data_IF_606458798460
#
_entry.id   IF_606458798460
#
_cell.length_a   1.000
_cell.length_b   1.000
_cell.length_c   1.000
_cell.angle_alpha   90.00
_cell.angle_beta   90.00
_cell.angle_gamma   90.00
#
_symmetry.space_group_name_H-M   'P 1'
#
loop_
_entity.id
_entity.type
_entity.pdbx_description
1 polymer ?
#
# COMPACT_ATOMS: atom_id res chain seq x y z
N UNK A 1 12.34 -5.12 86.76
CA UNK A 1 11.68 -4.96 85.51
C UNK A 1 11.81 -6.22 84.39
N UNK A 2 11.31 -7.07 84.42
CA UNK A 2 11.69 -8.76 83.62
C UNK A 2 11.51 -8.41 81.68
N UNK A 3 12.52 -8.41 81.02
CA UNK A 3 12.71 -8.37 79.89
C UNK A 3 12.54 -9.85 78.99
N UNK A 4 12.09 -10.31 78.31
CA UNK A 4 11.75 -11.50 77.93
C UNK A 4 12.52 -11.39 76.57
N UNK A 5 13.45 -12.24 76.36
CA UNK A 5 14.12 -12.25 75.03
C UNK A 5 13.17 -13.63 74.08
N UNK A 6 13.08 -13.44 73.14
CA UNK A 6 12.16 -14.41 71.97
C UNK A 6 12.80 -14.55 71.07
N UNK A 7 13.91 -16.03 70.90
CA UNK A 7 14.53 -16.13 69.77
C UNK A 7 13.52 -16.53 68.51
N UNK A 8 13.92 -16.15 67.45
CA UNK A 8 13.79 -16.30 65.89
C UNK A 8 14.54 -17.19 65.12
N UNK A 9 14.37 -18.37 64.89
CA UNK A 9 14.83 -18.92 63.85
C UNK A 9 14.77 -18.81 62.84
N UNK A 10 15.96 -18.84 62.13
CA UNK A 10 15.37 -18.54 60.64
C UNK A 10 15.39 -19.63 59.50
N UNK A 11 13.98 -19.46 58.72
CA UNK A 11 13.65 -20.44 57.96
C UNK A 11 14.67 -20.04 56.65
N UNK A 12 14.84 -21.33 56.32
CA UNK A 12 16.22 -21.87 55.32
C UNK A 12 15.21 -22.18 53.78
N UNK A 13 14.68 -21.19 53.40
CA UNK A 13 14.00 -21.62 52.17
C UNK A 13 14.85 -21.75 50.79
N UNK A 14 14.83 -23.57 50.73
CA UNK A 14 14.88 -23.81 49.18
C UNK A 14 14.22 -23.38 48.27
N UNK A 15 14.80 -22.56 47.38
CA UNK A 15 14.55 -21.92 46.21
C UNK A 15 14.71 -23.57 44.97
N UNK A 16 13.44 -24.27 44.71
CA UNK A 16 14.08 -25.29 43.72
C UNK A 16 13.54 -24.05 42.07
N UNK A 17 14.96 -24.37 41.74
CA UNK A 17 15.20 -23.87 40.07
C UNK A 17 14.33 -25.00 39.48
N UNK A 18 13.29 -24.54 38.91
CA UNK A 18 12.84 -25.30 38.11
C UNK A 18 13.14 -24.83 36.90
N UNK A 19 13.92 -25.55 36.11
CA UNK A 19 13.89 -25.06 34.67
C UNK A 19 12.93 -25.17 33.63
N UNK A 20 12.73 -24.40 33.53
CA UNK A 20 11.53 -23.77 32.38
C UNK A 20 12.25 -23.87 31.12
N UNK A 21 12.44 -25.45 30.67
CA UNK A 21 12.60 -25.41 28.93
C UNK A 21 11.42 -24.90 28.33
N UNK A 22 11.36 -23.93 27.62
CA UNK A 22 10.23 -23.06 26.60
C UNK A 22 10.42 -24.42 25.61
N UNK A 23 9.15 -25.12 25.47
CA UNK A 23 9.08 -25.87 24.48
C UNK A 23 8.43 -24.73 23.43
N UNK A 24 9.29 -24.64 22.83
CA UNK A 24 8.61 -23.90 20.97
C UNK A 24 7.96 -25.06 20.86
N UNK A 25 6.69 -24.20 20.88
CA UNK A 25 5.25 -25.15 20.26
C UNK A 25 5.53 -24.73 18.92
N UNK A 26 5.84 -26.22 18.24
CA UNK A 26 5.94 -27.06 16.87
C UNK A 26 4.42 -26.38 16.37
N UNK A 27 4.33 -24.84 15.78
CA UNK A 27 2.82 -24.89 15.06
C UNK A 27 2.26 -25.69 13.64
N UNK A 28 2.83 -26.81 13.22
CA UNK A 28 2.67 -27.80 12.33
C UNK A 28 2.02 -28.54 11.91
N UNK A 29 0.87 -28.56 13.36
CA UNK A 29 -0.43 -29.36 13.29
C UNK A 29 -1.86 -28.77 12.83
N UNK A 30 -2.27 -27.65 12.58
CA UNK A 30 -3.47 -27.57 12.38
C UNK A 30 -3.84 -28.43 10.86
N UNK A 31 -4.16 -29.37 10.57
CA UNK A 31 -4.64 -30.07 9.83
C UNK A 31 -5.73 -30.06 9.41
N UNK A 32 -6.19 -28.23 8.85
CA UNK A 32 -7.15 -28.08 8.11
C UNK A 32 -7.32 -28.26 6.65
N UNK A 33 -8.37 -28.64 5.48
CA UNK A 33 -8.29 -28.93 4.38
C UNK A 33 -6.96 -27.52 3.77
N UNK A 34 -6.70 -28.05 2.45
CA UNK A 34 -4.83 -27.35 2.12
C UNK A 34 -6.08 -26.04 1.52
N UNK A 35 -5.25 -24.84 0.95
CA UNK A 35 -5.78 -23.63 0.97
C UNK A 35 -6.18 -23.79 -0.58
N UNK A 36 -7.75 -23.08 -0.45
CA UNK A 36 -7.71 -23.13 -2.35
C UNK A 36 -7.11 -22.19 -2.97
N UNK A 37 -6.14 -22.57 -4.00
CA UNK A 37 -5.12 -21.38 -4.36
C UNK A 37 -5.34 -21.15 -6.07
N UNK A 38 -5.56 -19.48 -5.95
CA UNK A 38 -5.82 -19.13 -7.75
C UNK A 38 -4.39 -18.53 -7.86
N UNK A 39 -3.87 -19.81 -8.91
CA UNK A 39 -2.20 -19.69 -8.94
C UNK A 39 -2.53 -18.84 -10.31
N UNK A 40 -1.29 -17.83 -10.28
CA UNK A 40 -0.67 -17.46 -11.16
C UNK A 40 -0.29 -18.22 -12.26
N UNK A 41 -0.37 -18.07 -13.65
CA UNK A 41 0.31 -18.53 -15.24
C UNK A 41 1.06 -17.45 -15.88
N UNK A 42 1.62 -18.54 -16.93
CA UNK A 42 2.46 -16.85 -17.53
C UNK A 42 3.25 -15.90 -17.03
N UNK A 43 3.49 -15.08 -17.46
CA UNK A 43 4.92 -13.99 -17.57
C UNK A 43 3.99 -13.03 -16.92
N UNK A 44 3.31 -12.27 -17.77
CA UNK A 44 1.87 -11.76 -18.28
C UNK A 44 0.57 -11.56 -17.55
N UNK A 45 -0.13 -10.66 -17.42
CA UNK A 45 -1.58 -10.06 -17.16
C UNK A 45 -2.03 -10.99 -18.13
N UNK A 46 -2.09 -10.85 -19.65
CA UNK A 46 -2.83 -11.32 -20.78
C UNK A 46 -2.35 -12.68 -21.23
N UNK A 47 -1.46 -13.33 -20.60
CA UNK A 47 -1.79 -15.07 -20.17
C UNK A 47 -1.85 -15.84 -19.31
N UNK A 48 -2.95 -15.06 -18.41
CA UNK A 48 -3.15 -15.43 -17.69
C UNK A 48 -4.81 -15.60 -17.09
N UNK A 49 -5.57 -16.63 -17.14
CA UNK A 49 -6.90 -16.01 -17.30
C UNK A 49 -7.60 -15.86 -15.79
N UNK A 50 -6.73 -15.83 -14.86
CA UNK A 50 -7.24 -15.61 -13.36
C UNK A 50 -6.39 -14.30 -13.24
N UNK A 51 -6.33 -13.26 -14.22
CA UNK A 51 -5.57 -11.79 -14.23
C UNK A 51 -6.83 -10.96 -14.73
N UNK A 52 -6.73 -9.64 -14.20
CA UNK A 52 -7.04 -8.94 -15.53
C UNK A 52 -6.39 -7.17 -14.82
N UNK A 53 -6.82 -6.57 -15.42
CA UNK A 53 -5.85 -5.08 -15.09
C UNK A 53 -7.04 -3.77 -15.15
N UNK A 54 -8.26 -4.08 -15.41
CA UNK A 54 -9.71 -3.28 -15.61
C UNK A 54 -10.11 -4.09 -14.06
N UNK A 55 -11.60 -3.17 -13.99
CA UNK A 55 -13.05 -3.44 -13.14
C UNK A 55 -13.98 -3.19 -13.88
N UNK A 56 -14.37 -3.91 -13.70
CA UNK A 56 -16.24 -3.89 -14.44
C UNK A 56 -16.64 -5.67 -13.55
N UNK A 57 -17.91 -5.11 -13.56
CA UNK A 57 -19.20 -6.16 -12.24
C UNK A 57 -19.56 -7.29 -13.24
N UNK A 58 -19.04 -7.22 -14.63
CA UNK A 58 -19.41 -8.43 -15.39
C UNK A 58 -18.04 -9.30 -15.47
N UNK A 59 -17.32 -9.11 -14.84
CA UNK A 59 -15.38 -10.36 -14.71
C UNK A 59 -15.89 -11.48 -13.95
N UNK A 60 -15.86 -12.35 -14.40
CA UNK A 60 -16.21 -14.03 -14.10
C UNK A 60 -15.22 -14.32 -12.84
N UNK A 61 -16.30 -14.86 -11.73
CA UNK A 61 -15.07 -15.06 -10.76
C UNK A 61 -13.89 -16.48 -11.12
N UNK A 62 -12.45 -16.01 -10.78
CA UNK A 62 -12.03 -17.21 -10.93
C UNK A 62 -11.99 -18.53 -9.63
N UNK A 63 -12.14 -18.16 -9.14
CA UNK A 63 -12.88 -18.74 -7.89
C UNK A 63 -13.49 -18.99 -7.06
N UNK A 64 -14.22 -19.70 -6.14
CA UNK A 64 -15.36 -19.60 -5.15
C UNK A 64 -15.11 -19.90 -4.05
N UNK A 65 -15.10 -19.05 -2.63
CA UNK A 65 -14.38 -19.63 -1.32
C UNK A 65 -16.09 -19.80 -0.24
N UNK A 66 -15.99 -20.31 0.60
CA UNK A 66 -16.55 -20.20 1.70
C UNK A 66 -16.43 -19.54 2.91
N UNK A 67 -17.41 -18.71 3.61
CA UNK A 67 -17.11 -17.96 4.32
C UNK A 67 -15.99 -18.90 5.11
N UNK A 68 -15.06 -17.95 6.06
CA UNK A 68 -14.24 -18.63 6.85
C UNK A 68 -13.08 -19.76 6.34
N UNK A 69 -13.18 -19.84 4.99
CA UNK A 69 -12.17 -20.58 3.91
C UNK A 69 -10.91 -19.96 3.68
N UNK A 70 -9.96 -20.15 4.37
CA UNK A 70 -8.69 -19.90 3.48
C UNK A 70 -8.39 -20.49 2.22
N UNK A 71 -7.70 -18.78 1.53
CA UNK A 71 -7.32 -19.27 0.23
C UNK A 71 -6.08 -18.44 -0.28
N UNK A 72 -5.18 -18.47 -0.96
CA UNK A 72 -4.77 -18.13 -1.71
C UNK A 72 -4.43 -17.55 -3.27
N UNK A 73 -4.16 -16.31 -3.29
CA UNK A 73 -4.34 -15.64 -4.52
C UNK A 73 -2.20 -15.36 -4.94
N UNK A 74 -1.78 -15.71 -6.45
CA UNK A 74 -0.83 -15.20 -6.27
C UNK A 74 -0.79 -14.15 -7.59
N UNK A 75 0.32 -13.01 -6.94
CA UNK A 75 0.03 -11.66 -7.63
C UNK A 75 1.17 -11.46 -8.07
N UNK A 76 1.55 -10.98 -9.55
CA UNK A 76 2.30 -10.33 -9.96
C UNK A 76 2.63 -8.77 -9.05
N UNK A 77 3.92 -8.11 -9.92
CA UNK A 77 4.04 -6.47 -9.27
C UNK A 77 3.04 -5.97 -9.68
N UNK A 78 3.03 -4.42 -9.57
CA UNK A 78 1.97 -3.70 -9.96
C UNK A 78 2.34 -3.35 -11.74
N UNK A 79 3.38 -3.50 -12.20
CA UNK A 79 4.10 -3.35 -13.24
C UNK A 79 4.19 -4.50 -14.43
N UNK A 80 3.03 -5.85 -13.80
CA UNK A 80 2.50 -6.53 -14.60
C UNK A 80 4.30 -7.78 -14.99
N UNK A 81 4.94 -7.37 -13.99
CA UNK A 81 6.21 -8.19 -14.06
C UNK A 81 7.04 -7.56 -15.74
N UNK A 82 7.21 -6.15 -16.02
CA UNK A 82 7.88 -5.70 -17.29
C UNK A 82 9.55 -5.80 -16.40
N UNK A 83 9.50 -5.67 -15.26
CA UNK A 83 11.19 -5.24 -14.88
C UNK A 83 11.54 -6.75 -14.28
N UNK A 84 12.90 -6.70 -14.35
CA UNK A 84 14.01 -8.03 -13.44
C UNK A 84 14.96 -7.06 -12.50
N UNK A 85 15.60 -8.43 -12.25
CA UNK A 85 16.94 -7.95 -11.86
C UNK A 85 18.13 -7.33 -12.77
N UNK A 86 18.10 -7.38 -14.03
CA UNK A 86 18.53 -7.15 -15.07
C UNK A 86 18.02 -5.55 -16.01
N UNK A 87 16.79 -5.07 -15.55
CA UNK A 87 16.46 -4.02 -15.98
C UNK A 87 17.07 -2.81 -15.63
N UNK A 88 17.13 -1.87 -16.42
CA UNK A 88 17.90 -0.08 -16.68
C UNK A 88 16.68 0.71 -16.27
N UNK A 89 17.27 1.83 -16.24
CA UNK A 89 16.65 3.08 -16.57
C UNK A 89 16.05 3.38 -17.87
N UNK A 90 16.03 2.69 -18.83
CA UNK A 90 16.11 2.54 -20.02
C UNK A 90 14.20 1.92 -20.01
N UNK A 91 14.39 0.73 -19.42
CA UNK A 91 13.48 0.35 -19.46
C UNK A 91 12.18 0.51 -18.46
N UNK A 92 12.83 1.59 -17.09
CA UNK A 92 11.65 2.01 -16.74
C UNK A 92 11.17 2.89 -17.72
N UNK A 93 11.94 3.51 -18.20
CA UNK A 93 11.49 4.98 -19.25
C UNK A 93 10.04 4.34 -20.15
N UNK A 94 10.19 2.79 -20.36
CA UNK A 94 9.86 2.39 -21.45
C UNK A 94 8.05 1.30 -21.03
N UNK A 95 8.21 1.93 -19.49
CA UNK A 95 6.89 0.85 -18.78
C UNK A 95 5.62 1.39 -19.60
N UNK A 96 4.77 0.40 -19.50
CA UNK A 96 3.30 0.99 -20.01
C UNK A 96 2.31 0.84 -19.41
N UNK A 97 2.06 1.95 -18.75
CA UNK A 97 1.04 2.03 -17.81
C UNK A 97 -0.21 1.84 -17.81
N UNK A 98 -0.55 1.49 -18.95
CA UNK A 98 -2.02 0.65 -19.44
C UNK A 98 -2.09 -0.64 -18.85
N UNK A 99 -0.90 -1.57 -18.90
CA UNK A 99 -1.08 -2.67 -17.91
C UNK A 99 -1.01 -2.67 -16.49
N UNK A 100 -1.14 -1.59 -15.87
CA UNK A 100 -1.03 -1.60 -14.19
C UNK A 100 -2.62 -1.17 -14.11
N UNK A 101 -3.22 -1.67 -12.78
CA UNK A 101 -2.48 -2.99 -12.08
C UNK A 101 -2.85 -4.46 -12.56
N UNK A 102 -1.91 -5.27 -12.82
CA UNK A 102 -1.99 -6.60 -12.98
C UNK A 102 -2.94 -6.98 -11.48
N UNK A 103 -4.04 -7.53 -11.78
CA UNK A 103 -5.42 -8.06 -10.16
C UNK A 103 -5.53 -9.15 -10.87
N UNK A 104 -5.48 -10.54 -9.54
CA UNK A 104 -5.67 -11.73 -9.27
C UNK A 104 -6.79 -11.74 -9.12
N UNK A 105 -7.85 -12.78 -9.45
CA UNK A 105 -8.93 -12.70 -8.79
C UNK A 105 -10.36 -12.62 -10.30
N UNK A 106 -11.43 -12.31 -9.77
CA UNK A 106 -12.27 -11.81 -8.71
C UNK A 106 -12.42 -13.73 -8.32
N UNK A 107 -12.48 -13.31 -6.74
CA UNK A 107 -12.72 -14.37 -5.80
C UNK A 107 -14.79 -13.98 -5.33
N UNK A 108 -14.95 -15.28 -5.62
CA UNK A 108 -17.00 -15.27 -4.97
C UNK A 108 -16.69 -15.58 -3.65
N UNK A 109 -17.44 -14.86 -2.81
CA UNK A 109 -17.57 -15.31 -1.11
C UNK A 109 -18.87 -16.03 -1.18
N UNK A 110 -19.11 -17.10 -1.18
CA UNK A 110 -20.10 -17.97 -1.41
C UNK A 110 -21.37 -17.29 0.11
N UNK A 111 -22.38 -17.28 -0.03
CA UNK A 111 -23.66 -16.56 0.27
C UNK A 111 -23.31 -15.29 0.71
N UNK A 112 -22.42 -14.28 0.33
CA UNK A 112 -22.59 -12.83 0.36
C UNK A 112 -23.52 -12.29 -0.68
N UNK A 113 -23.88 -11.18 -0.17
CA UNK A 113 -25.12 -10.46 -1.20
C UNK A 113 -24.89 -9.08 -1.51
N UNK A 114 -25.62 -8.63 -2.43
CA UNK A 114 -25.51 -6.82 -2.56
C UNK A 114 -26.16 -6.34 -1.43
N UNK A 115 -25.80 -5.55 -0.91
CA UNK A 115 -25.84 -4.77 1.05
C UNK A 115 -25.12 -5.34 1.76
N UNK A 116 -24.12 -6.65 1.28
CA UNK A 116 -23.74 -7.13 2.75
C UNK A 116 -22.57 -6.37 2.80
N UNK A 117 -21.31 -6.59 3.67
CA UNK A 117 -19.97 -6.08 3.55
C UNK A 117 -19.30 -7.84 3.62
N UNK A 118 -18.19 -8.06 3.70
CA UNK A 118 -17.10 -8.93 3.77
C UNK A 118 -16.08 -8.39 4.59
N UNK A 119 -15.69 -9.02 5.67
CA UNK A 119 -14.45 -8.71 6.39
C UNK A 119 -13.41 -9.63 6.22
N UNK A 120 -12.42 -9.22 5.44
CA UNK A 120 -11.53 -9.97 4.83
C UNK A 120 -9.45 -10.21 5.38
N UNK A 121 -9.30 -11.38 6.09
CA UNK A 121 -7.79 -10.73 7.32
C UNK A 121 -7.01 -11.38 6.32
N UNK A 122 -6.19 -10.60 6.36
CA UNK A 122 -4.64 -11.14 5.91
C UNK A 122 -3.96 -11.84 6.61
N UNK A 123 -3.86 -13.53 6.18
CA UNK A 123 -3.48 -14.69 6.90
C UNK A 123 -2.30 -14.30 6.88
N UNK A 124 -1.52 -14.41 5.45
CA UNK A 124 -0.17 -14.35 5.24
C UNK A 124 0.49 -13.86 4.02
N UNK A 125 1.81 -13.33 3.79
CA UNK A 125 2.38 -12.70 2.53
C UNK A 125 3.09 -13.05 2.44
N UNK A 126 3.96 -13.97 1.58
CA UNK A 126 5.03 -14.79 0.96
C UNK A 126 5.43 -14.15 -0.37
N UNK A 127 6.40 -13.00 0.02
CA UNK A 127 7.24 -12.46 -1.16
C UNK A 127 7.95 -13.24 -2.60
N UNK A 128 7.59 -13.21 -3.83
CA UNK A 128 8.69 -13.43 -4.56
C UNK A 128 10.30 -12.73 -4.09
N UNK A 129 10.79 -13.50 -5.10
CA UNK A 129 12.45 -13.09 -4.27
C UNK A 129 12.95 -11.88 -4.94
N UNK A 130 12.16 -11.23 -6.10
CA UNK A 130 12.60 -9.80 -7.05
C UNK A 130 11.72 -9.21 -6.13
N UNK A 131 11.93 -7.64 -6.11
CA UNK A 131 11.32 -6.33 -6.11
C UNK A 131 11.81 -5.16 -6.73
N UNK A 132 11.07 -4.16 -7.30
CA UNK A 132 11.68 -2.92 -7.49
C UNK A 132 11.45 -1.59 -7.09
N UNK A 133 12.23 -0.55 -7.33
CA UNK A 133 11.52 0.81 -6.59
C UNK A 133 11.77 2.25 -7.60
N UNK A 134 11.21 2.39 -8.28
CA UNK A 134 10.91 3.27 -9.66
C UNK A 134 10.86 4.49 -9.66
N UNK A 135 11.29 5.37 -10.41
CA UNK A 135 11.14 6.66 -10.75
C UNK A 135 10.91 7.20 -12.03
N UNK A 136 9.52 6.95 -12.29
CA UNK A 136 8.70 6.81 -13.77
C UNK A 136 8.46 8.03 -14.45
N UNK A 137 9.06 8.62 -15.07
CA UNK A 137 8.87 9.94 -15.93
C UNK A 137 7.90 10.21 -15.64
N UNK A 138 7.64 11.44 -15.37
CA UNK A 138 6.33 12.34 -15.33
C UNK A 138 4.82 11.55 -14.34
N UNK A 139 5.47 10.52 -13.64
CA UNK A 139 4.51 9.88 -12.78
C UNK A 139 5.42 10.33 -11.26
N UNK A 140 5.07 10.15 -10.24
CA UNK A 140 4.96 10.65 -8.75
C UNK A 140 4.99 11.75 -7.99
N UNK A 141 4.96 11.97 -6.69
CA UNK A 141 4.95 13.22 -6.09
C UNK A 141 5.73 14.61 -7.14
N UNK A 142 6.81 14.45 -6.89
CA UNK A 142 8.27 15.08 -6.92
C UNK A 142 8.01 14.93 -8.47
N UNK A 143 7.29 14.59 -9.71
CA UNK A 143 7.76 14.29 -10.72
C UNK A 143 8.32 15.40 -11.44
N UNK A 144 7.98 16.78 -11.17
CA UNK A 144 8.56 17.85 -11.61
C UNK A 144 10.57 18.18 -11.69
N UNK A 145 10.84 17.41 -10.19
CA UNK A 145 12.00 17.52 -9.26
C UNK A 145 12.70 16.73 -9.89
N UNK A 146 11.96 15.35 -10.63
CA UNK A 146 12.51 13.85 -10.89
C UNK A 146 12.29 13.42 -12.28
N UNK A 147 12.33 14.32 -12.96
CA UNK A 147 11.67 14.18 -14.24
C UNK A 147 12.68 12.88 -15.24
N UNK A 148 13.92 12.31 -14.52
CA UNK A 148 14.65 10.78 -15.03
C UNK A 148 14.29 10.06 -14.55
N UNK A 149 14.39 8.83 -15.62
CA UNK A 149 14.10 7.21 -14.82
C UNK A 149 15.22 6.98 -14.17
N UNK A 150 14.87 6.08 -13.08
CA UNK A 150 15.69 5.44 -12.39
C UNK A 150 15.05 4.53 -11.29
N UNK A 151 15.93 3.04 -11.10
CA UNK A 151 15.34 2.20 -10.31
C UNK A 151 16.05 1.38 -9.27
N UNK A 152 15.72 1.02 -8.38
CA UNK A 152 16.30 0.28 -7.16
C UNK A 152 15.87 -1.21 -7.34
N UNK A 153 17.07 -2.42 -7.23
CA UNK A 153 16.47 -3.95 -7.35
C UNK A 153 16.61 -4.25 -5.81
N UNK A 154 15.76 -4.55 -5.67
CA UNK A 154 15.72 -4.97 -4.28
C UNK A 154 15.51 -7.26 -4.11
N UNK A 155 16.84 -7.27 -3.64
CA UNK A 155 16.49 -8.95 -3.13
C UNK A 155 15.76 -9.03 -1.70
N UNK A 156 14.47 -10.05 -1.83
CA UNK A 156 13.44 -10.27 -1.32
C UNK A 156 13.52 -11.23 -0.65
N UNK A 157 13.65 -11.54 0.90
CA UNK A 157 13.14 -12.82 1.41
C UNK A 157 11.88 -12.23 2.69
N UNK A 158 11.60 -13.03 3.52
CA UNK A 158 10.77 -13.17 4.36
C UNK A 158 10.94 -11.69 5.63
N UNK A 159 12.17 -11.34 6.02
CA UNK A 159 12.57 -10.62 7.46
C UNK A 159 12.85 -9.52 6.61
N UNK A 160 13.53 -9.56 5.26
CA UNK A 160 13.81 -7.74 4.77
C UNK A 160 14.19 -8.26 3.33
N UNK A 161 14.24 -6.91 2.53
CA UNK A 161 14.66 -6.22 1.13
C UNK A 161 15.83 -6.04 1.13
N UNK A 162 16.93 -6.10 0.75
CA UNK A 162 18.44 -5.39 0.23
C UNK A 162 18.73 -5.08 -0.94
N UNK A 163 19.66 -4.14 -1.22
CA UNK A 163 19.91 -3.79 -2.61
C UNK A 163 20.75 -3.47 -2.57
N UNK A 164 21.92 -4.31 -4.00
CA UNK A 164 23.14 -3.55 -4.53
C UNK A 164 23.27 -2.60 -4.67
N UNK A 165 22.15 -1.69 -5.06
CA UNK A 165 21.98 -0.46 -5.51
C UNK A 165 22.22 0.78 -4.74
N UNK A 166 21.79 0.60 -3.21
CA UNK A 166 21.73 0.67 -1.92
C UNK A 166 22.43 -0.20 -1.06
N UNK A 167 23.81 -0.15 -0.81
CA UNK A 167 24.68 -0.60 0.09
C UNK A 167 24.62 -0.15 1.58
N UNK A 168 23.99 -0.85 2.25
CA UNK A 168 23.99 -0.29 3.93
C UNK A 168 22.59 -0.35 4.19
N UNK A 169 21.84 -0.88 3.46
CA UNK A 169 20.30 -0.47 3.52
C UNK A 169 19.42 -1.97 3.63
N UNK A 170 18.33 -2.01 4.69
CA UNK A 170 18.02 -3.51 4.86
C UNK A 170 16.74 -2.88 5.18
N UNK A 171 15.65 -2.81 4.15
CA UNK A 171 14.30 -2.71 4.65
C UNK A 171 13.18 -3.79 5.22
N UNK A 172 12.67 -3.37 6.73
CA UNK A 172 11.95 -4.69 7.20
C UNK A 172 10.99 -5.38 6.18
N UNK A 173 10.09 -6.62 6.26
CA UNK A 173 9.27 -6.83 5.44
C UNK A 173 7.89 -6.43 6.35
N UNK A 174 7.52 -5.51 5.46
CA UNK A 174 6.03 -5.04 6.37
C UNK A 174 5.20 -5.06 5.15
N UNK A 175 4.73 -6.07 4.15
CA UNK A 175 3.60 -6.55 3.05
C UNK A 175 2.64 -6.41 3.72
N UNK A 176 1.65 -5.98 2.31
CA UNK A 176 0.23 -5.83 2.52
C UNK A 176 0.18 -5.39 1.22
N UNK A 177 -1.00 -5.42 0.30
CA UNK A 177 -1.89 -4.82 -0.90
C UNK A 177 -1.80 -4.13 -0.73
N UNK A 178 -1.31 -2.68 -2.61
CA UNK A 178 -1.16 -1.58 -2.55
C UNK A 178 -3.01 -1.72 -3.17
N UNK A 179 -3.25 -2.69 -3.74
CA UNK A 179 -4.69 -2.61 -4.24
C UNK A 179 -5.10 -4.15 -3.66
N UNK A 180 -6.02 -4.09 -2.99
CA UNK A 180 -7.29 -4.91 -2.92
C UNK A 180 -8.77 -4.18 -2.72
N UNK A 181 -9.82 -4.90 -3.30
CA UNK A 181 -10.95 -4.47 -3.49
C UNK A 181 -11.63 -4.94 -3.70
N UNK A 182 -13.21 -4.60 -4.08
CA UNK A 182 -14.16 -5.76 -4.41
C UNK A 182 -14.71 -5.03 -5.61
N UNK A 183 -15.80 -6.00 -6.54
CA UNK A 183 -16.37 -5.62 -8.00
C UNK A 183 -17.16 -4.69 -7.50
N UNK A 184 -17.64 -3.50 -8.18
CA UNK A 184 -18.72 -2.48 -8.32
C UNK A 184 -19.77 -3.31 -8.61
N UNK A 185 -21.47 -2.65 -8.86
CA UNK A 185 -22.28 -3.00 -9.34
C UNK A 185 -22.26 -1.98 -10.21
N UNK A 186 -23.42 -2.58 -11.37
CA UNK A 186 -23.46 -1.19 -12.21
C UNK A 186 -23.75 -0.04 -12.29
N UNK A 187 -24.94 0.53 -11.06
CA UNK A 187 -25.04 2.00 -10.47
C UNK A 187 -23.94 2.53 -10.49
N UNK A 188 -23.14 1.87 -9.68
CA UNK A 188 -21.72 2.23 -8.68
C UNK A 188 -21.02 2.57 -9.96
N UNK A 189 -20.45 1.30 -10.96
CA UNK A 189 -19.77 1.70 -12.07
C UNK A 189 -19.99 2.98 -12.65
N UNK A 190 -21.20 3.17 -13.87
CA UNK A 190 -21.69 4.23 -14.14
C UNK A 190 -21.29 5.70 -13.61
N UNK A 191 -21.66 5.94 -11.93
CA UNK A 191 -22.19 6.62 -11.02
C UNK A 191 -19.90 7.09 -11.07
N UNK A 192 -19.81 6.00 -11.11
CA UNK A 192 -17.93 6.65 -10.66
C UNK A 192 -17.46 6.65 -11.88
N UNK A 193 -17.29 6.13 -13.40
CA UNK A 193 -16.93 6.98 -14.68
C UNK A 193 -17.50 8.25 -14.82
N UNK A 194 -18.84 8.37 -14.72
CA UNK A 194 -19.30 9.91 -14.89
C UNK A 194 -18.56 10.57 -14.22
N UNK A 195 -18.35 10.87 -13.29
CA UNK A 195 -17.59 11.63 -11.93
C UNK A 195 -16.37 11.78 -12.47
N UNK A 196 -15.67 10.50 -13.07
CA UNK A 196 -14.17 10.63 -13.61
C UNK A 196 -14.19 11.40 -15.04
N UNK A 197 -15.35 10.96 -15.96
CA UNK A 197 -15.26 12.09 -17.30
C UNK A 197 -15.91 13.11 -17.10
N UNK A 198 -16.50 13.83 -16.08
CA UNK A 198 -16.64 15.09 -15.47
C UNK A 198 -15.30 15.81 -15.13
N UNK A 199 -14.74 15.30 -14.42
CA UNK A 199 -12.93 15.64 -13.57
C UNK A 199 -12.58 16.03 -15.12
N UNK A 200 -12.52 14.92 -16.18
CA UNK A 200 -11.65 15.24 -17.31
C UNK A 200 -12.00 15.98 -17.89
N UNK A 201 -12.87 15.92 -18.30
CA UNK A 201 -13.76 16.90 -19.34
C UNK A 201 -13.44 18.48 -18.91
N UNK A 202 -13.37 18.69 -17.51
CA UNK A 202 -12.89 20.04 -16.82
C UNK A 202 -11.60 20.36 -16.74
N UNK A 203 -10.56 19.55 -17.12
CA UNK A 203 -8.94 19.43 -17.66
C UNK A 203 -8.48 19.12 -15.99
N UNK A 204 -9.30 18.42 -15.54
CA UNK A 204 -8.61 17.46 -14.42
C UNK A 204 -7.52 16.11 -14.75
N UNK A 205 -6.46 15.98 -14.28
CA UNK A 205 -5.84 14.96 -14.58
C UNK A 205 -6.29 13.74 -13.85
N UNK A 206 -6.86 12.53 -14.69
CA UNK A 206 -8.04 11.67 -14.57
C UNK A 206 -7.43 10.68 -15.57
N UNK A 207 -7.66 9.40 -14.89
CA UNK A 207 -6.96 8.23 -16.00
C UNK A 207 -8.79 7.63 -16.04
N UNK A 208 -9.43 8.04 -17.06
CA UNK A 208 -10.43 7.53 -17.36
C UNK A 208 -10.45 5.93 -18.02
N UNK A 209 -11.27 5.84 -18.41
CA UNK A 209 -11.47 4.52 -19.29
C UNK A 209 -10.81 4.45 -20.12
N UNK A 210 -10.21 2.87 -20.55
CA UNK A 210 -9.24 2.76 -22.00
C UNK A 210 -8.82 1.82 -22.08
N UNK A 211 -9.32 1.34 -23.63
CA UNK A 211 -9.64 -0.18 -24.18
C UNK A 211 -8.17 -0.89 -24.00
N UNK A 212 -7.16 -0.10 -24.75
CA UNK A 212 -5.80 -0.45 -24.88
C UNK A 212 -5.18 -1.11 -23.51
N UNK A 213 -4.75 -2.44 -24.36
CA UNK A 213 -4.00 -3.37 -23.37
C UNK A 213 -4.80 -3.63 -22.14
N UNK A 214 -6.44 -3.80 -22.39
CA UNK A 214 -7.14 -3.88 -21.15
C UNK A 214 -7.94 -5.03 -20.93
N UNK A 215 -7.72 -5.83 -19.79
CA UNK A 215 -7.93 -7.59 -19.69
C UNK A 215 -8.86 -6.99 -18.99
N UNK A 216 -9.89 -8.19 -18.57
CA UNK A 216 -10.26 -9.06 -20.16
C UNK A 216 -10.50 -8.86 -21.44
N UNK A 217 -9.88 -8.94 -22.62
CA UNK A 217 -10.01 -8.42 -23.50
C UNK A 217 -11.14 -8.30 -24.44
N UNK A 218 -11.87 -9.54 -24.66
CA UNK A 218 -13.20 -9.80 -24.57
C UNK A 218 -14.33 -8.99 -24.04
N UNK A 219 -14.19 -8.39 -22.62
CA UNK A 219 -14.88 -7.35 -21.98
C UNK A 219 -14.47 -5.66 -22.04
N UNK A 220 -12.89 -5.80 -22.14
CA UNK A 220 -13.40 -4.72 -21.80
C UNK A 220 -11.77 -4.13 -23.06
N UNK A 221 -11.01 -4.59 -23.55
CA UNK A 221 -10.17 -4.71 -24.78
C UNK A 221 -10.91 -3.70 -25.71
N UNK A 222 -10.31 -3.53 -27.01
CA UNK A 222 -10.49 -2.56 -28.10
C UNK A 222 -11.66 -2.81 -28.92
N UNK A 223 -11.90 -4.37 -28.78
CA UNK A 223 -13.18 -4.92 -29.42
C UNK A 223 -13.84 -5.78 -28.03
N UNK A 224 -13.68 -5.29 -27.13
CA UNK A 224 -14.69 -5.64 -25.93
C UNK A 224 -15.80 -4.82 -26.07
N UNK A 225 -16.85 -6.37 -25.35
CA UNK A 225 -18.57 -5.39 -24.98
C UNK A 225 -18.52 -4.50 -24.31
N UNK A 226 -17.99 -3.87 -23.54
CA UNK A 226 -18.18 -3.43 -22.75
C UNK A 226 -16.97 -1.86 -22.90
N UNK A 227 -16.04 -1.80 -23.64
CA UNK A 227 -14.80 -1.35 -23.70
C UNK A 227 -14.55 0.27 -23.22
N UNK A 228 -15.60 0.77 -23.16
CA UNK A 228 -15.85 1.85 -22.62
C UNK A 228 -16.30 2.16 -21.19
N UNK A 229 -16.39 1.24 -20.74
CA UNK A 229 -17.05 1.11 -19.07
C UNK A 229 -16.24 0.72 -18.46
N UNK A 230 -15.22 -0.45 -18.61
CA UNK A 230 -14.45 -0.62 -17.99
C UNK A 230 -12.88 0.35 -16.92
N UNK A 231 -13.17 0.39 -15.73
CA UNK A 231 -12.08 1.39 -15.32
C UNK A 231 -10.77 0.74 -15.29
N UNK A 232 -10.31 1.88 -15.08
CA UNK A 232 -8.69 2.01 -14.54
C UNK A 232 -8.37 1.62 -13.04
N UNK A 233 -7.28 0.87 -12.51
CA UNK A 233 -6.83 0.85 -11.44
C UNK A 233 -6.17 0.92 -10.72
N UNK A 234 -5.56 1.97 -11.15
CA UNK A 234 -4.63 3.11 -10.35
C UNK A 234 -5.60 4.33 -9.48
N UNK A 235 -6.80 4.50 -9.75
CA UNK A 235 -7.44 5.52 -9.02
C UNK A 235 -8.11 4.68 -7.73
N UNK A 236 -7.87 4.76 -6.59
CA UNK A 236 -8.86 3.87 -5.74
C UNK A 236 -10.12 4.45 -5.58
N UNK A 237 -11.45 3.92 -5.35
CA UNK A 237 -12.74 4.25 -5.37
C UNK A 237 -12.80 3.47 -3.60
N UNK A 238 -14.56 3.75 -3.66
CA UNK A 238 -15.32 3.67 -2.81
C UNK A 238 -15.17 2.27 -2.69
N UNK A 239 -14.98 1.13 -3.53
CA UNK A 239 -15.10 -0.37 -3.25
C UNK A 239 -13.39 -0.99 -3.42
N UNK A 240 -12.82 -0.06 -2.44
CA UNK A 240 -11.00 0.04 -2.46
C UNK A 240 -10.45 -0.11 -3.69
N UNK A 241 -9.53 -1.05 -4.30
CA UNK A 241 -8.76 -0.93 -5.41
C UNK A 241 -7.30 -0.37 -5.00
N UNK A 242 -6.93 0.28 -5.31
CA UNK A 242 -5.18 1.05 -5.22
C UNK A 242 -5.02 2.06 -3.91
N UNK A 243 -5.32 1.67 -2.85
CA UNK A 243 -5.20 2.52 -1.57
C UNK A 243 -4.23 2.84 -0.99
N UNK A 244 -3.49 1.93 -1.17
CA UNK A 244 -1.70 2.40 -0.62
C UNK A 244 -1.56 2.51 0.68
N UNK A 245 -3.12 1.75 1.30
CA UNK A 245 -2.78 1.57 3.28
C UNK A 245 -2.01 0.60 3.39
N UNK A 246 -0.46 1.41 4.13
CA UNK A 246 0.47 0.35 4.41
C UNK A 246 0.11 -0.33 6.00
N UNK A 247 -1.09 0.59 6.72
CA UNK A 247 -1.37 -0.84 7.61
C UNK A 247 -2.22 -1.61 7.53
N UNK A 248 -2.40 -2.29 6.08
CA UNK A 248 -3.23 -3.91 6.36
C UNK A 248 -2.61 -4.62 5.70
N UNK A 249 -1.14 -4.84 6.95
CA UNK A 249 -0.61 -5.56 7.03
C UNK A 249 -0.74 -7.07 7.14
N UNK A 250 -0.39 -8.67 7.37
CA UNK A 250 -0.62 -9.45 8.11
C UNK A 250 -1.61 -9.67 9.33
N UNK A 251 -2.38 -10.46 9.60
CA UNK A 251 -3.18 -10.12 10.85
C UNK A 251 -4.42 -8.76 10.96
N UNK A 252 -4.42 -8.15 10.18
CA UNK A 252 -5.27 -7.00 9.71
C UNK A 252 -6.60 -7.34 9.34
N UNK A 253 -7.63 -6.72 9.20
CA UNK A 253 -9.10 -7.36 8.70
C UNK A 253 -9.41 -6.11 7.94
N UNK A 254 -10.28 -6.04 6.71
CA UNK A 254 -10.11 -5.04 5.77
C UNK A 254 -11.62 -5.51 6.11
N UNK A 255 -12.66 -4.52 5.62
CA UNK A 255 -14.13 -4.61 5.46
C UNK A 255 -14.02 -4.08 4.46
N UNK A 256 -15.20 -4.40 3.37
CA UNK A 256 -15.86 -3.69 1.95
C UNK A 256 -17.31 -3.97 1.88
N UNK A 257 -17.71 -3.14 1.39
CA UNK A 257 -19.12 -3.22 1.33
C UNK A 257 -19.18 -4.32 -0.12
N UNK A 258 -20.24 -5.04 -0.16
CA UNK A 258 -20.79 -5.99 -1.45
C UNK A 258 -21.79 -4.71 -2.12
N UNK A 259 -21.12 -4.90 -3.58
CA UNK A 259 -21.95 -3.94 -4.46
C UNK A 259 -22.83 -4.71 -5.48
N UNK A 260 -22.13 -6.28 -5.49
CA UNK A 260 -22.71 -7.54 -6.44
C UNK A 260 -22.71 -8.76 -5.70
N UNK A 261 -23.49 -9.88 -6.16
CA UNK A 261 -23.75 -10.76 -5.24
C UNK A 261 -22.40 -11.49 -5.06
N UNK A 262 -22.06 -12.45 -3.85
CA UNK A 262 -20.35 -12.69 -3.80
C UNK A 262 -19.38 -11.53 -3.68
N UNK A 263 -19.27 -10.57 -3.89
CA UNK A 263 -18.66 -9.35 -3.48
C UNK A 263 -17.63 -8.92 -4.85
N UNK A 264 -17.17 -10.17 -5.11
CA UNK A 264 -15.79 -10.12 -5.96
C UNK A 264 -14.49 -10.06 -5.21
N UNK A 265 -14.27 -10.22 -4.75
CA UNK A 265 -12.77 -9.92 -4.00
C UNK A 265 -11.88 -9.55 -5.08
N UNK A 266 -11.18 -8.82 -5.10
CA UNK A 266 -9.79 -8.96 -5.98
C UNK A 266 -8.58 -8.43 -5.47
N UNK A 267 -7.20 -8.91 -5.47
CA UNK A 267 -5.86 -8.63 -5.02
C UNK A 267 -5.06 -7.99 -6.38
N UNK A 268 -3.81 -7.14 -6.07
CA UNK A 268 -2.75 -7.12 -6.79
C UNK A 268 -1.80 -6.14 -6.17
N UNK A 269 -0.81 -5.44 -7.32
CA UNK A 269 0.05 -5.00 -6.75
C UNK A 269 0.39 -4.86 -5.57
N UNK A 270 1.63 -6.09 -5.05
CA UNK A 270 1.76 -6.24 -3.34
C UNK A 270 3.13 -5.62 -3.07
N UNK A 271 3.07 -4.22 -2.10
CA UNK A 271 4.34 -4.05 -1.76
C UNK A 271 4.87 -4.95 -0.38
N UNK A 272 6.16 -5.26 -0.57
CA UNK A 272 7.24 -5.13 0.71
C UNK A 272 7.33 -4.59 1.48
N UNK A 273 7.65 -3.28 1.39
CA UNK A 273 7.27 -2.07 2.66
C UNK A 273 7.24 -0.83 1.79
N UNK A 274 6.29 0.15 2.49
CA UNK A 274 6.59 1.71 1.95
C UNK A 274 6.43 2.48 2.91
N UNK A 275 6.73 3.47 2.46
CA UNK A 275 6.32 4.95 3.49
C UNK A 275 4.83 5.60 3.52
N UNK A 276 4.47 6.03 4.52
CA UNK A 276 3.77 6.45 4.15
C UNK A 276 3.37 7.87 3.12
N UNK A 277 2.54 7.50 2.02
CA UNK A 277 2.72 8.41 0.84
C UNK A 277 3.11 8.20 -0.05
N UNK A 278 3.76 6.98 -0.50
CA UNK A 278 4.17 6.35 -2.05
C UNK A 278 4.70 7.17 -2.92
N UNK A 279 6.09 8.31 -2.14
CA UNK A 279 6.72 9.54 -2.77
C UNK A 279 6.61 9.72 -3.97
N UNK A 280 7.10 8.50 -4.37
CA UNK A 280 8.08 8.06 -6.25
C UNK A 280 7.17 7.74 -6.96
N UNK A 281 5.93 7.26 -6.40
CA UNK A 281 4.76 6.57 -7.36
C UNK A 281 5.02 5.14 -7.66
N UNK A 282 5.86 4.22 -6.45
CA UNK A 282 6.17 2.97 -6.14
C UNK A 282 6.58 2.58 -4.93
N UNK A 283 6.42 1.78 -4.36
CA UNK A 283 7.01 1.14 -2.85
C UNK A 283 7.93 0.12 -3.34
N UNK A 284 8.20 -0.73 -2.43
CA UNK A 284 9.09 -1.22 -3.36
C UNK A 284 7.73 -2.87 -3.65
N UNK A 285 7.89 -2.59 -5.09
CA UNK A 285 6.94 -3.16 -6.16
C UNK A 285 7.46 -4.78 -5.64
N UNK A 286 6.55 -6.13 -5.41
CA UNK A 286 6.59 -7.13 -5.74
C UNK A 286 5.65 -8.27 -6.58
N UNK A 287 5.94 -9.26 -7.09
CA UNK A 287 5.06 -10.91 -6.68
C UNK A 287 5.03 -11.20 -5.39
N UNK A 288 3.83 -11.86 -5.26
CA UNK A 288 3.49 -12.41 -4.03
C UNK A 288 2.40 -13.31 -4.03
N UNK A 289 2.28 -14.29 -2.82
CA UNK A 289 1.36 -15.22 -2.69
C UNK A 289 0.71 -15.02 -1.10
N UNK A 290 -0.44 -14.22 -1.62
CA UNK A 290 -1.79 -13.59 -0.64
C UNK A 290 -2.34 -14.33 -0.10
N UNK A 291 -2.49 -14.87 0.91
CA UNK A 291 -2.96 -15.86 1.86
C UNK A 291 -4.05 -15.09 2.57
N UNK A 292 -5.27 -15.44 2.11
CA UNK A 292 -6.77 -14.41 2.95
C UNK A 292 -7.85 -15.60 3.49
N UNK A 293 -8.72 -15.05 4.58
CA UNK A 293 -9.86 -15.64 4.77
C UNK A 293 -10.47 -14.70 4.64
N UNK A 294 -11.96 -15.06 4.40
CA UNK A 294 -13.36 -13.81 3.95
C UNK A 294 -14.50 -14.23 4.63
N UNK A 295 -15.12 -13.77 5.84
CA UNK A 295 -16.36 -13.37 6.14
C UNK A 295 -17.04 -12.45 5.57
N UNK A 296 -18.75 -13.39 6.17
CA UNK A 296 -19.34 -12.46 5.56
C UNK A 296 -20.12 -11.67 6.86
N UNK A 297 -20.65 -10.54 6.60
CA UNK A 297 -21.30 -9.42 7.16
C UNK A 297 -22.75 -9.10 7.23
N UNK A 298 -23.65 -9.81 7.13
CA UNK A 298 -25.10 -9.12 6.29
C UNK A 298 -25.55 -8.05 7.00
N UNK A 299 -26.30 -7.11 5.99
CA UNK A 299 -26.56 -5.39 6.20
C UNK A 299 -25.68 -4.95 6.16
N UNK A 300 -23.94 -5.43 5.76
CA UNK A 300 -23.11 -4.78 6.77
C UNK A 300 -22.52 -3.17 5.63
N UNK A 301 -23.50 -3.23 4.57
CA UNK A 301 -22.73 -1.92 3.79
C UNK A 301 -23.62 -0.73 4.31
N UNK A 302 -24.48 -0.93 4.62
CA UNK A 302 -25.00 0.22 5.74
C UNK A 302 -24.70 1.00 6.47
N UNK A 303 -23.28 0.65 7.24
CA UNK A 303 -22.32 1.22 7.94
C UNK A 303 -21.19 1.06 7.33
N UNK A 304 -20.46 -0.14 6.08
CA UNK A 304 -19.27 0.19 5.80
C UNK A 304 -19.49 0.46 4.25
N UNK A 305 -19.20 1.55 4.02
CA UNK A 305 -19.49 2.67 2.41
C UNK A 305 -18.18 2.68 2.01
N UNK A 306 -16.90 2.20 2.47
CA UNK A 306 -15.64 2.45 1.82
C UNK A 306 -14.63 1.31 2.11
N UNK A 307 -13.29 0.98 1.81
CA UNK A 307 -12.87 0.01 2.31
C UNK A 307 -12.66 0.94 4.42
N UNK A 308 -13.06 0.03 5.10
CA UNK A 308 -12.32 0.14 6.66
C UNK A 308 -11.38 -0.58 6.77
N UNK A 309 -10.80 -0.81 7.72
CA UNK A 309 -9.90 -1.89 8.43
C UNK A 309 -9.45 -1.54 9.90
N UNK A 310 -9.89 -2.79 10.61
CA UNK A 310 -9.27 -3.33 11.87
C UNK A 310 -8.47 -4.38 12.58
N UNK A 311 -7.47 -4.01 13.30
CA UNK A 311 -6.62 -4.65 14.02
C UNK A 311 -6.07 -4.50 15.19
N UNK A 312 -4.87 -5.90 15.71
CA UNK A 312 -4.54 -5.49 17.11
C UNK A 312 -3.28 -4.75 17.39
N UNK A 313 -2.03 -5.65 17.75
CA UNK A 313 -0.94 -5.02 17.84
C UNK A 313 -0.23 -4.80 16.65
N UNK A 314 -0.76 -4.70 15.32
CA UNK A 314 0.34 -5.22 14.18
C UNK A 314 0.58 -3.57 13.45
N UNK A 315 -0.54 -2.22 14.04
CA UNK A 315 0.91 -0.89 14.28
C UNK A 315 2.01 -0.93 14.77
N UNK A 316 1.99 -1.68 16.09
CA UNK A 316 3.21 -1.60 16.94
C UNK A 316 4.40 -1.70 16.21
N UNK A 317 4.25 -2.91 14.91
CA UNK A 317 5.16 -3.21 14.10
C UNK A 317 5.93 -2.72 13.56
N UNK A 318 4.88 -2.02 12.61
CA UNK A 318 5.28 -0.75 11.64
C UNK A 318 6.21 0.77 12.21
N UNK A 319 6.02 0.68 13.77
CA UNK A 319 6.65 2.09 14.52
C UNK A 319 8.17 1.67 14.17
N UNK A 320 9.20 2.27 13.98
CA UNK A 320 10.35 2.20 13.90
C UNK A 320 11.02 2.11 15.60
N UNK A 321 11.94 1.75 16.14
CA UNK A 321 12.37 1.68 17.30
C UNK A 321 13.55 2.87 17.36
N UNK A 322 14.13 3.60 16.40
CA UNK A 322 14.79 4.89 15.78
C UNK A 322 14.17 5.64 15.05
N UNK A 323 14.29 6.70 15.09
CA UNK A 323 13.69 7.76 13.76
C UNK A 323 14.19 9.74 13.75
N UNK A 324 14.29 9.38 12.91
CA UNK A 324 15.00 10.54 12.50
C UNK A 324 13.33 11.68 12.41
N UNK A 325 12.89 12.63 11.90
CA UNK A 325 11.51 13.82 11.03
C UNK A 325 12.33 15.15 10.99
N UNK A 326 11.82 15.35 9.96
CA UNK A 326 11.47 16.63 9.51
C UNK A 326 9.87 17.14 9.37
N UNK A 327 9.77 18.62 9.88
CA UNK A 327 8.60 19.34 9.28
C UNK A 327 8.74 20.12 8.40
N UNK A 328 7.31 19.73 7.39
CA UNK A 328 7.24 20.25 6.29
C UNK A 328 6.28 21.91 6.91
N UNK A 329 6.42 22.88 6.33
CA UNK A 329 5.46 23.89 6.39
C UNK A 329 4.98 24.59 5.00
N UNK A 330 4.14 24.79 4.77
CA UNK A 330 3.69 25.21 3.52
C UNK A 330 3.98 26.81 3.33
N UNK A 331 5.13 26.78 2.67
CA UNK A 331 6.35 27.83 2.35
C UNK A 331 6.06 28.37 0.99
N UNK A 332 5.69 28.94 -0.03
CA UNK A 332 5.73 29.00 -1.07
C UNK A 332 6.63 30.03 -1.78
N UNK A 333 6.69 30.29 -2.94
CA UNK A 333 7.31 31.45 -3.56
C UNK A 333 6.83 32.76 -3.71
N UNK A 334 7.01 33.93 -3.75
CA UNK A 334 6.15 34.81 -4.34
C UNK A 334 5.58 34.76 -5.85
N UNK A 335 4.77 34.90 -5.99
CA UNK A 335 3.73 34.83 -7.19
C UNK A 335 3.46 33.55 -7.58
N UNK A 336 3.81 32.46 -6.95
CA UNK A 336 2.89 31.19 -6.68
C UNK A 336 1.04 31.50 -6.08
N UNK A 337 0.24 30.31 -6.67
CA UNK A 337 -0.85 30.67 -6.20
C UNK A 337 -1.00 29.57 -5.50
N UNK A 338 -1.62 28.97 -3.97
CA UNK A 338 -1.41 27.44 -4.06
C UNK A 338 -2.94 27.33 -4.39
N UNK A 339 -2.77 25.66 -4.45
CA UNK A 339 -3.68 24.78 -4.70
C UNK A 339 -5.24 24.93 -4.00
N UNK A 340 -5.07 25.00 -2.97
CA UNK A 340 -6.00 25.25 -1.50
C UNK A 340 -5.83 26.56 -0.94
N UNK A 341 -7.06 27.22 -0.65
CA UNK A 341 -7.45 28.49 0.42
C UNK A 341 -8.40 28.37 1.10
N UNK A 342 -8.80 28.34 2.31
CA UNK A 342 -9.81 28.61 2.64
C UNK A 342 -10.44 30.06 2.70
N UNK A 343 -9.45 30.89 3.78
CA UNK A 343 -9.64 31.76 4.14
C UNK A 343 -8.84 33.09 3.43
N UNK A 344 -8.21 32.95 2.32
CA UNK A 344 -8.05 34.03 1.19
C UNK A 344 -8.11 33.84 0.07
N UNK A 345 -8.69 34.05 -1.04
CA UNK A 345 -8.47 33.83 -2.48
C UNK A 345 -7.51 33.69 -3.26
N UNK A 346 -6.84 32.85 -3.79
CA UNK A 346 -5.39 32.30 -4.10
C UNK A 346 -4.43 33.72 -5.09
N UNK A 347 -5.24 34.60 -5.61
CA UNK A 347 -4.95 36.02 -6.16
C UNK A 347 -4.18 36.89 -5.56
N UNK A 348 -5.02 36.87 -4.05
CA UNK A 348 -4.53 37.76 -2.93
C UNK A 348 -3.38 37.53 -2.34
N UNK A 349 -2.63 36.50 -2.28
CA UNK A 349 -1.97 35.67 -1.24
C UNK A 349 -0.88 35.07 -2.52
N UNK A 350 -0.79 35.72 -3.55
CA UNK A 350 0.22 35.26 -4.79
C UNK A 350 1.30 35.87 -4.34
N UNK A 351 1.48 37.79 -4.10
CA UNK A 351 2.48 38.25 -4.07
C UNK A 351 3.33 38.09 -2.37
N UNK A 352 2.38 37.10 -1.71
CA UNK A 352 3.39 36.76 -0.37
C UNK A 352 4.17 35.64 -0.48
N UNK A 353 5.54 35.65 0.01
CA UNK A 353 6.58 34.55 0.09
C UNK A 353 6.13 33.58 1.40
N UNK A 354 5.22 33.89 1.44
CA UNK A 354 4.91 32.41 2.92
C UNK A 354 3.33 32.34 2.42
N UNK A 355 3.04 30.71 3.92
CA UNK A 355 1.91 31.17 4.17
C UNK A 355 0.57 30.69 3.31
N UNK A 356 0.02 29.54 3.10
CA UNK A 356 -1.20 28.74 2.83
C UNK A 356 -1.41 27.53 4.07
N UNK A 357 -3.10 27.52 3.45
CA UNK A 357 -3.59 26.32 4.00
C UNK A 357 -3.34 24.97 3.08
N UNK A 358 -2.01 25.05 1.94
CA UNK A 358 -2.04 24.34 1.71
C UNK A 358 -1.44 22.20 1.97
N UNK A 359 -1.66 21.62 2.40
CA UNK A 359 -1.43 20.64 2.56
C UNK A 359 -0.50 19.84 2.14
N UNK A 360 -0.88 19.63 0.69
CA UNK A 360 0.00 19.34 -0.19
C UNK A 360 1.48 20.14 -0.36
N UNK A 361 1.21 20.99 -0.07
CA UNK A 361 2.50 22.17 -0.23
C UNK A 361 3.69 21.13 1.17
N UNK A 362 2.95 21.48 2.19
CA UNK A 362 3.28 20.90 3.05
C UNK A 362 4.37 19.68 3.23
N UNK A 363 3.38 18.99 2.59
CA UNK A 363 3.79 17.41 2.06
C UNK A 363 5.05 17.52 1.50
N UNK A 364 5.09 18.17 0.47
CA UNK A 364 6.03 18.53 -0.72
C UNK A 364 7.48 19.11 -0.01
N UNK A 365 7.52 20.34 0.74
CA UNK A 365 8.24 20.58 1.68
C UNK A 365 8.87 19.62 2.75
N UNK A 366 7.87 18.84 3.54
CA UNK A 366 8.73 17.79 4.25
C UNK A 366 9.31 16.72 3.39
N UNK A 367 9.27 16.20 2.65
CA UNK A 367 9.48 15.37 1.19
C UNK A 367 10.73 15.85 0.86
N UNK A 368 10.94 17.14 0.22
CA UNK A 368 12.34 17.49 -0.04
C UNK A 368 13.27 17.70 1.17
N UNK A 369 13.32 18.25 2.12
CA UNK A 369 13.98 18.58 3.88
C UNK A 369 14.09 17.11 3.57
N UNK A 370 13.49 16.33 3.73
CA UNK A 370 13.83 14.85 3.92
C UNK A 370 15.28 14.68 2.90
N UNK A 371 14.61 14.14 1.83
CA UNK A 371 15.68 14.07 0.71
C UNK A 371 16.71 14.49 0.90
N UNK A 372 16.83 16.15 1.54
CA UNK A 372 17.98 16.88 1.50
C UNK A 372 18.80 16.53 2.24
N UNK A 373 18.29 16.16 3.70
CA UNK A 373 18.86 15.40 4.92
C UNK A 373 19.61 14.15 4.78
N UNK A 374 19.16 13.15 3.94
CA UNK A 374 19.53 12.22 3.54
C UNK A 374 21.04 12.07 2.25
N UNK A 375 20.72 13.14 1.58
CA UNK A 375 21.54 13.21 0.97
C UNK A 375 23.08 13.94 1.41
N UNK A 376 22.78 15.21 2.64
CA UNK A 376 23.94 15.59 3.41
C UNK A 376 24.42 14.35 4.58
N UNK A 377 23.29 13.98 4.63
CA UNK A 377 24.31 12.85 6.09
C UNK A 377 24.49 11.73 5.78
N UNK A 378 23.79 11.17 4.65
CA UNK A 378 24.34 9.33 4.51
C UNK A 378 24.80 9.48 3.28
N UNK A 379 25.12 10.50 2.34
CA UNK A 379 25.67 10.20 1.33
C UNK A 379 24.98 9.79 0.01
N UNK A 380 24.01 9.74 0.07
CA UNK A 380 22.55 9.45 -1.09
C UNK A 380 23.08 10.23 -2.17
N UNK A 381 22.45 9.74 -3.60
CA UNK A 381 22.37 10.78 -4.27
C UNK A 381 21.16 11.37 -4.76
N UNK A 382 20.11 12.16 -4.78
CA UNK A 382 19.06 12.61 -5.09
C UNK A 382 18.02 11.50 -5.50
N UNK A 383 18.22 10.77 -6.29
CA UNK A 383 17.27 9.70 -7.05
C UNK A 383 17.42 8.44 -5.54
N UNK A 384 18.35 8.02 -5.28
CA UNK A 384 18.66 7.35 -3.89
C UNK A 384 17.30 7.86 -2.51
N UNK A 385 17.93 9.00 -2.41
CA UNK A 385 17.28 9.50 -1.70
C UNK A 385 15.46 9.69 -1.32
N UNK A 386 14.86 9.83 -2.83
CA UNK A 386 13.82 10.21 -3.21
C UNK A 386 13.31 8.23 -3.01
N UNK A 387 14.06 7.59 -3.26
CA UNK A 387 13.61 5.93 -3.77
C UNK A 387 13.37 5.64 -1.59
N UNK A 388 14.06 5.94 -1.17
CA UNK A 388 14.65 5.47 0.49
C UNK A 388 13.42 6.35 1.19
N UNK A 389 13.29 7.51 0.51
CA UNK A 389 12.07 8.07 1.28
C UNK A 389 10.04 7.75 0.92
N UNK A 390 10.34 7.19 -0.61
CA UNK A 390 9.16 6.43 -0.80
C UNK A 390 8.60 5.25 -0.28
N UNK A 391 10.11 4.30 0.55
CA UNK A 391 9.60 3.16 0.82
C UNK A 391 9.75 3.38 2.64
N UNK A 392 10.65 4.02 3.33
CA UNK A 392 11.17 3.94 4.12
C UNK A 392 10.92 5.36 5.10
N UNK A 393 9.86 6.32 4.71
CA UNK A 393 9.64 7.43 5.39
C UNK A 393 7.72 7.65 5.28
N UNK A 394 7.49 7.78 6.56
CA UNK A 394 5.65 8.43 6.98
C UNK A 394 5.68 9.48 6.78
N UNK A 395 4.89 9.71 5.82
CA UNK A 395 4.14 11.82 5.90
C UNK A 395 3.00 11.93 7.06
N UNK A 396 3.25 11.78 7.91
CA UNK A 396 2.24 12.19 8.96
C UNK A 396 1.70 14.05 9.24
N UNK A 397 0.19 13.72 8.76
CA UNK A 397 -0.46 15.18 9.19
C UNK A 397 0.02 15.71 10.99
N UNK A 398 0.93 16.26 10.99
CA UNK A 398 0.73 17.27 12.27
C UNK A 398 -0.08 17.79 13.28
N UNK A 399 -0.34 19.29 11.90
CA UNK A 399 -2.12 19.48 11.94
C UNK A 399 -2.61 20.25 10.87
N UNK A 400 -3.71 20.44 11.04
CA UNK A 400 -4.72 21.34 10.14
C UNK A 400 -5.29 22.75 10.72
N UNK A 401 -5.09 22.92 11.87
CA UNK A 401 -5.91 23.89 12.77
C UNK A 401 -5.34 25.08 12.90
N UNK A 402 -4.12 25.09 13.04
CA UNK A 402 -3.28 26.32 13.24
C UNK A 402 -2.92 27.49 12.08
N UNK A 403 -3.87 27.62 11.62
CA UNK A 403 -3.76 28.85 10.47
C UNK A 403 -3.02 29.96 10.70
N UNK A 404 -2.27 30.39 9.52
CA UNK A 404 -2.45 29.53 8.52
C UNK A 404 -1.91 28.54 7.77
N UNK A 405 -0.99 28.36 8.96
CA UNK A 405 0.64 27.04 8.77
C UNK A 405 0.20 25.76 8.60
N UNK A 406 -0.84 25.07 8.44
CA UNK A 406 -0.62 24.03 8.34
C UNK A 406 0.54 22.77 8.21
N UNK A 407 0.93 21.39 9.01
CA UNK A 407 2.02 20.66 9.23
C UNK A 407 2.07 19.52 8.85
N UNK A 408 2.71 19.01 8.14
CA UNK A 408 3.09 17.32 7.79
C UNK A 408 4.66 17.16 8.06
N UNK A 409 4.94 16.04 8.88
CA UNK A 409 5.89 15.73 9.63
C UNK A 409 6.33 14.47 8.58
N UNK A 410 7.52 14.37 7.63
CA UNK A 410 8.47 13.56 7.30
C UNK A 410 9.11 12.73 8.24
N UNK A 411 8.48 11.36 8.73
CA UNK A 411 9.35 10.38 9.52
C UNK A 411 10.09 9.48 9.15
N UNK A 412 11.66 9.48 8.80
CA UNK A 412 12.48 8.16 8.75
C UNK A 412 12.47 7.36 9.34
N UNK A 413 12.52 5.92 9.08
CA UNK A 413 12.87 4.69 10.03
C UNK A 413 14.47 4.46 10.05
N UNK A 414 15.29 4.86 10.75
CA UNK A 414 16.16 4.53 11.09
C UNK A 414 17.06 3.27 11.07
N UNK A 415 16.50 2.05 11.66
CA UNK A 415 16.39 0.76 11.45
C UNK A 415 16.99 -0.03 10.24
N UNK A 416 15.98 0.86 9.20
CA UNK A 416 16.82 0.76 7.54
C UNK A 416 18.33 0.56 7.50
N UNK A 417 18.67 1.67 7.88
CA UNK A 417 20.53 1.46 8.08
C UNK A 417 21.18 0.28 8.96
N UNK A 418 21.86 -0.29 8.16
CA UNK A 418 22.95 -1.10 8.88
C UNK A 418 24.56 -1.17 9.03
N UNK A 419 24.76 -0.96 9.93
CA UNK A 419 26.09 -0.68 10.53
C UNK A 419 26.14 0.80 11.41
N UNK A 420 27.26 1.04 11.96
CA UNK A 420 27.04 2.29 13.10
C UNK A 420 26.29 3.49 13.00
N UNK A 421 25.25 3.97 12.75
CA UNK A 421 24.75 5.31 12.71
C UNK A 421 25.91 6.21 13.27
N UNK A 422 26.89 6.79 12.76
CA UNK A 422 27.75 7.52 13.49
C UNK A 422 27.29 9.03 13.04
#
# INVERSE_FOLDING_TARGET
>A
MKSKFVWTMPVVALFLIGSWSSALADTSDVKGPAPLIVAKSGKHCKDDPNCFNRIHYAIKPAARVKPGQQFVLETRDGLDSELDFNSTPADVAAINLNLCHPLTGPVYIEGAKRGDAIAVTVVDIAPDEFGSTTIVPGFGFLRDVFPDPYIVHWELNRLEARSKDMPGIAVPNNAFMGTIGVLPGKPELDKWLKREQALADAGGAVLTSQPVDALPSDLCGVDGTAKDECMRTIPPRENGGNTDTKETVVGTTLLFPCFIDGCGLFVGDVHFAMGGGEVAGTAIEMGAKVRLQAKVIPGGASRISTMHFEGGSQLKKLAPSSFYAVTGLPLKPEGEVPVYSTYLGGQKIAPLANLSEDLTLAARNATLNMIDFLVKTKGLTREQAYVLVSVAVDLNISQVVDMPNVGVTAILNLDVFQGEVK
#
